data_IF_931167860179
#
_entry.id   IF_931167860179
#
_cell.length_a   1.000
_cell.length_b   1.000
_cell.length_c   1.000
_cell.angle_alpha   90.00
_cell.angle_beta   90.00
_cell.angle_gamma   90.00
#
_symmetry.space_group_name_H-M   'P 1'
#
loop_
_entity.id
_entity.type
_entity.pdbx_description
1 polymer ?
#
# COMPACT_ATOMS: atom_id res chain seq x y z
N UNK A 1 -50.08 -44.01 10.05
CA UNK A 1 -49.18 -43.29 11.50
C UNK A 1 -47.99 -43.44 11.67
N UNK A 2 -47.28 -45.13 11.49
CA UNK A 2 -45.94 -45.12 11.27
C UNK A 2 -45.36 -44.60 10.27
N UNK A 3 -46.07 -44.73 9.28
CA UNK A 3 -45.25 -44.08 7.88
C UNK A 3 -44.78 -42.86 8.41
N UNK A 4 -45.37 -42.06 8.73
CA UNK A 4 -44.90 -40.62 9.11
C UNK A 4 -43.87 -40.33 10.63
N UNK A 5 -43.93 -41.68 11.53
CA UNK A 5 -42.91 -41.38 12.22
C UNK A 5 -41.51 -41.92 11.92
N UNK A 6 -41.61 -43.25 10.46
CA UNK A 6 -40.50 -43.30 10.06
C UNK A 6 -39.97 -42.36 9.36
N UNK A 7 -40.72 -41.20 8.95
CA UNK A 7 -40.74 -40.03 7.56
C UNK A 7 -40.13 -38.92 8.51
N UNK A 8 -40.25 -38.63 10.03
CA UNK A 8 -39.46 -37.55 10.79
C UNK A 8 -38.11 -38.16 11.50
N UNK A 9 -38.30 -39.59 11.72
CA UNK A 9 -36.68 -40.06 12.13
C UNK A 9 -35.49 -39.99 11.14
N UNK A 10 -36.29 -40.51 9.82
CA UNK A 10 -35.53 -39.86 8.65
C UNK A 10 -34.91 -38.80 8.36
N UNK A 11 -35.52 -37.75 9.18
CA UNK A 11 -35.11 -36.31 9.00
C UNK A 11 -34.28 -35.76 10.25
N UNK A 12 -33.96 -36.96 11.11
CA UNK A 12 -32.72 -36.51 12.12
C UNK A 12 -31.54 -37.60 11.33
N UNK A 13 -31.55 -37.88 10.27
CA UNK A 13 -29.94 -38.85 10.29
C UNK A 13 -28.91 -37.24 9.57
N UNK A 14 -27.80 -37.70 10.35
CA UNK A 14 -26.68 -37.06 10.00
C UNK A 14 -25.99 -37.40 8.84
N UNK A 15 -26.34 -36.69 7.25
CA UNK A 15 -25.98 -36.97 6.27
C UNK A 15 -26.82 -37.16 5.08
N UNK A 16 -27.78 -36.51 4.75
CA UNK A 16 -29.33 -35.81 4.57
C UNK A 16 -28.62 -35.31 3.29
N UNK A 17 -28.62 -35.86 1.89
CA UNK A 17 -28.11 -35.15 0.67
C UNK A 17 -28.49 -33.49 0.65
N UNK A 18 -29.71 -33.53 1.29
CA UNK A 18 -30.08 -32.15 1.11
C UNK A 18 -29.36 -31.23 2.44
N UNK A 19 -28.51 -31.80 2.87
CA UNK A 19 -27.16 -30.99 3.66
C UNK A 19 -26.11 -30.48 3.27
N UNK A 20 -27.06 -28.94 2.32
CA UNK A 20 -25.84 -27.64 2.34
C UNK A 20 -24.93 -27.25 3.07
N UNK A 21 -23.91 -28.15 3.48
CA UNK A 21 -22.92 -27.51 4.42
C UNK A 21 -22.46 -26.41 3.57
N UNK A 22 -22.38 -25.25 3.61
CA UNK A 22 -21.79 -24.50 2.95
C UNK A 22 -20.28 -24.32 3.10
N UNK A 23 -19.39 -24.88 2.66
CA UNK A 23 -17.59 -24.58 2.59
C UNK A 23 -17.63 -22.90 2.46
N UNK A 24 -16.89 -22.48 3.39
CA UNK A 24 -16.47 -21.01 3.59
C UNK A 24 -15.38 -20.85 2.44
N UNK A 25 -15.93 -20.86 0.86
CA UNK A 25 -14.24 -20.75 0.81
C UNK A 25 -14.15 -19.32 0.34
N UNK A 26 -14.27 -18.35 0.76
CA UNK A 26 -13.94 -16.70 1.49
C UNK A 26 -12.71 -17.04 2.19
N UNK A 27 -13.27 -17.89 3.56
CA UNK A 27 -12.08 -17.79 4.60
C UNK A 27 -10.90 -19.22 4.01
N UNK A 28 -10.83 -19.97 3.08
CA UNK A 28 -10.24 -20.89 2.51
C UNK A 28 -9.02 -19.70 1.86
N UNK A 29 -9.81 -19.37 0.53
CA UNK A 29 -8.93 -18.32 0.17
C UNK A 29 -8.16 -17.44 0.74
N UNK A 30 -8.38 -16.95 2.38
CA UNK A 30 -7.99 -16.11 3.08
C UNK A 30 -7.14 -16.48 3.71
N UNK A 31 -7.24 -17.50 4.19
CA UNK A 31 -5.72 -18.49 4.88
C UNK A 31 -4.80 -18.96 3.89
N UNK A 32 -5.24 -19.41 2.42
CA UNK A 32 -4.08 -19.65 1.60
C UNK A 32 -3.07 -18.36 1.12
N UNK A 33 -3.86 -17.08 1.08
CA UNK A 33 -3.13 -16.09 1.14
C UNK A 33 -2.40 -15.80 2.33
N UNK A 34 -2.67 -15.81 3.29
CA UNK A 34 -1.59 -15.47 4.55
C UNK A 34 -0.61 -16.51 4.61
N UNK A 35 -0.79 -18.01 4.47
CA UNK A 35 0.50 -19.06 3.77
C UNK A 35 0.73 -18.23 3.13
N UNK A 36 0.42 -18.31 1.63
CA UNK A 36 1.47 -17.63 0.82
C UNK A 36 2.81 -16.46 1.01
N UNK A 37 1.77 -15.34 1.80
CA UNK A 37 2.64 -13.89 2.68
C UNK A 37 3.78 -14.59 3.33
N UNK A 38 3.85 -16.05 4.17
CA UNK A 38 4.30 -16.46 5.19
C UNK A 38 5.53 -16.87 4.37
N UNK A 39 5.45 -18.08 3.70
CA UNK A 39 6.53 -18.58 2.79
C UNK A 39 7.31 -18.02 1.70
N UNK A 40 6.65 -16.72 1.45
CA UNK A 40 7.37 -15.51 0.68
C UNK A 40 8.44 -14.95 1.42
N UNK A 41 8.07 -14.74 2.62
CA UNK A 41 8.96 -13.92 3.30
C UNK A 41 10.20 -14.85 3.75
N UNK A 42 9.67 -16.34 4.22
CA UNK A 42 11.01 -17.46 4.99
C UNK A 42 12.31 -17.11 3.07
N UNK A 43 11.34 -17.37 2.40
CA UNK A 43 12.44 -17.43 0.86
C UNK A 43 12.89 -16.36 0.64
N UNK A 44 12.49 -14.85 1.17
CA UNK A 44 13.44 -14.14 1.37
C UNK A 44 14.65 -13.95 2.12
N UNK A 45 14.00 -14.22 3.16
CA UNK A 45 14.94 -14.42 4.63
C UNK A 45 16.39 -15.28 4.10
N UNK A 46 15.76 -17.13 3.25
CA UNK A 46 16.75 -18.07 2.98
C UNK A 46 17.53 -17.14 2.16
N UNK A 47 17.17 -16.65 1.22
CA UNK A 47 17.83 -16.04 0.39
C UNK A 47 19.23 -15.07 0.49
N UNK A 48 18.48 -14.36 1.36
CA UNK A 48 19.76 -12.97 2.11
C UNK A 48 20.87 -13.71 3.09
N UNK A 49 20.27 -15.12 3.96
CA UNK A 49 20.80 -15.46 4.48
C UNK A 49 22.26 -16.69 3.96
N UNK A 50 21.45 -17.46 2.60
CA UNK A 50 22.24 -18.03 1.54
C UNK A 50 23.23 -17.47 1.22
N UNK A 51 23.17 -16.10 0.84
CA UNK A 51 24.09 -15.34 0.21
C UNK A 51 25.31 -14.71 1.15
N UNK A 52 24.57 -14.35 2.30
CA UNK A 52 26.05 -13.56 3.84
C UNK A 52 26.40 -14.90 3.81
N UNK A 53 26.50 -16.46 3.98
CA UNK A 53 26.70 -17.57 4.22
C UNK A 53 28.19 -18.23 3.44
N UNK A 54 27.88 -17.42 2.37
CA UNK A 54 28.75 -17.06 1.18
C UNK A 54 30.33 -16.49 1.05
N UNK A 55 30.11 -15.22 1.97
CA UNK A 55 30.77 -14.25 2.35
C UNK A 55 31.51 -14.09 3.33
N UNK A 56 31.06 -14.74 4.33
CA UNK A 56 31.59 -14.79 5.67
C UNK A 56 32.94 -15.46 5.88
N UNK A 57 34.50 -14.93 5.56
CA UNK A 57 35.60 -15.45 5.90
C UNK A 57 35.99 -13.81 6.02
N UNK A 58 36.13 -13.03 7.54
CA UNK A 58 36.70 -11.98 7.95
C UNK A 58 36.32 -11.89 9.13
N UNK A 59 37.43 -11.80 10.28
CA UNK A 59 36.54 -11.14 11.23
C UNK A 59 36.41 -9.74 11.96
N UNK A 60 35.56 -9.34 12.78
CA UNK A 60 35.35 -8.18 12.71
C UNK A 60 36.06 -7.63 14.05
N UNK A 61 37.00 -6.61 13.81
CA UNK A 61 37.97 -5.61 14.76
C UNK A 61 37.15 -4.33 14.86
N UNK A 62 37.17 -4.58 16.33
CA UNK A 62 36.84 -3.34 17.30
C UNK A 62 37.07 -1.91 17.14
N UNK A 63 36.04 -1.06 16.63
CA UNK A 63 36.81 0.38 16.81
C UNK A 63 35.93 1.26 17.72
N UNK A 64 36.22 1.77 19.12
CA UNK A 64 35.07 2.19 19.65
C UNK A 64 35.73 3.78 19.07
N UNK A 65 34.75 5.11 18.92
CA UNK A 65 34.72 6.35 18.97
C UNK A 65 33.59 6.92 19.93
N UNK A 66 34.39 7.58 20.47
CA UNK A 66 33.91 8.67 21.90
C UNK A 66 33.55 10.31 21.14
N UNK A 67 32.01 10.61 21.30
CA UNK A 67 31.91 12.23 21.79
C UNK A 67 31.66 13.48 21.21
N UNK A 68 30.81 13.96 22.02
CA UNK A 68 29.98 15.32 21.34
C UNK A 68 31.74 16.02 21.48
N UNK A 69 31.21 17.15 20.41
CA UNK A 69 31.23 18.86 20.26
C UNK A 69 30.24 19.76 19.03
N UNK A 70 29.49 20.16 19.76
CA UNK A 70 29.05 21.62 19.80
C UNK A 70 29.47 22.55 18.50
N UNK A 71 28.88 23.53 18.25
CA UNK A 71 28.99 25.12 18.33
C UNK A 71 28.12 25.42 17.63
N UNK A 72 26.90 26.56 18.01
CA UNK A 72 25.91 27.24 16.89
C UNK A 72 26.66 28.21 16.24
N UNK A 73 26.11 28.15 14.97
CA UNK A 73 26.61 30.00 13.86
C UNK A 73 25.23 30.16 13.73
N UNK A 74 24.91 31.63 13.89
CA UNK A 74 23.68 32.10 13.62
C UNK A 74 24.32 32.87 12.15
N UNK A 75 23.30 33.02 11.55
CA UNK A 75 23.24 33.81 10.50
C UNK A 75 21.82 34.02 9.41
N UNK A 76 21.21 34.92 10.11
CA UNK A 76 19.89 35.71 9.88
C UNK A 76 20.39 36.87 8.73
N UNK A 77 20.45 37.06 7.53
CA UNK A 77 20.79 37.56 6.39
C UNK A 77 19.14 37.39 5.97
N UNK A 78 18.84 38.93 6.29
CA UNK A 78 17.32 39.64 5.37
C UNK A 78 17.66 40.01 4.21
N UNK A 79 16.61 38.83 2.98
CA UNK A 79 16.60 39.02 1.41
C UNK A 79 15.65 40.46 1.44
N UNK A 80 16.87 41.24 1.15
CA UNK A 80 16.27 42.84 0.33
C UNK A 80 15.63 42.59 -1.07
N UNK A 81 13.99 43.10 -0.94
CA UNK A 81 13.34 43.19 -1.98
C UNK A 81 13.96 43.45 -3.27
N UNK A 82 13.86 42.55 -4.39
CA UNK A 82 13.99 42.87 -5.71
C UNK A 82 12.75 41.83 -6.30
N UNK A 83 12.00 42.61 -6.74
CA UNK A 83 12.00 42.45 -8.31
C UNK A 83 11.60 42.00 -9.24
N UNK A 84 10.07 42.24 -9.15
CA UNK A 84 9.30 41.01 -10.17
C UNK A 84 10.07 41.30 -11.43
N UNK A 85 10.80 39.88 -12.15
CA UNK A 85 10.68 39.80 -13.47
C UNK A 85 10.18 38.30 -13.89
N UNK A 86 9.44 38.28 -14.97
CA UNK A 86 8.77 37.60 -15.81
C UNK A 86 8.60 35.93 -15.82
N UNK A 87 8.07 35.45 -15.72
CA UNK A 87 7.72 33.80 -15.99
C UNK A 87 8.43 33.51 -17.27
N UNK A 88 9.62 33.24 -16.58
CA UNK A 88 10.39 32.38 -17.34
C UNK A 88 10.20 31.19 -17.38
N UNK A 89 10.00 30.18 -18.30
CA UNK A 89 9.64 28.74 -18.59
C UNK A 89 10.41 27.79 -17.95
N UNK A 90 10.93 27.88 -15.71
CA UNK A 90 11.51 26.52 -15.42
C UNK A 90 11.27 25.64 -15.74
N UNK A 91 11.68 24.98 -16.48
CA UNK A 91 11.17 23.31 -16.64
C UNK A 91 11.77 22.34 -14.81
N UNK A 92 11.71 23.51 -14.29
CA UNK A 92 11.75 22.89 -13.02
C UNK A 92 10.05 21.58 -12.54
N UNK A 93 10.41 20.74 -13.30
CA UNK A 93 9.29 19.63 -12.57
C UNK A 93 9.08 19.50 -10.55
N UNK A 94 8.42 20.62 -10.58
CA UNK A 94 7.99 20.52 -9.23
C UNK A 94 6.80 19.51 -8.97
N UNK A 95 7.37 18.24 -9.19
CA UNK A 95 5.58 17.28 -8.66
C UNK A 95 4.92 18.47 -7.93
N UNK A 96 4.11 18.82 -8.18
CA UNK A 96 2.66 19.13 -7.65
C UNK A 96 2.18 18.40 -7.10
N UNK A 97 2.20 18.02 -5.69
CA UNK A 97 0.85 16.72 -5.26
C UNK A 97 -0.34 17.23 -5.44
N UNK A 98 -0.71 16.28 -6.33
CA UNK A 98 -2.41 16.67 -7.10
C UNK A 98 -2.77 16.19 -5.93
N UNK A 99 -2.92 15.62 -5.08
CA UNK A 99 -3.83 15.13 -4.26
C UNK A 99 -3.90 16.13 -2.96
N UNK A 100 -5.37 16.93 -3.35
CA UNK A 100 -5.70 18.04 -2.70
C UNK A 100 -6.58 17.64 -1.21
N UNK A 101 -6.28 17.93 -0.22
CA UNK A 101 -7.53 17.61 1.22
C UNK A 101 -8.82 17.99 0.14
N UNK A 102 -9.14 18.89 -0.35
CA UNK A 102 -10.44 18.90 -0.95
C UNK A 102 -10.85 17.73 -2.23
N UNK A 103 -9.75 17.10 -3.06
CA UNK A 103 -10.14 16.20 -3.43
C UNK A 103 -10.36 15.07 -2.96
N UNK A 104 -9.56 14.51 -1.76
CA UNK A 104 -9.78 13.44 -0.85
C UNK A 104 -11.12 13.43 0.18
N UNK A 105 -11.87 14.39 0.59
CA UNK A 105 -13.02 14.88 0.83
C UNK A 105 -13.77 14.42 -0.18
N UNK A 106 -13.84 15.27 -1.62
CA UNK A 106 -14.85 14.30 -2.85
C UNK A 106 -14.77 13.15 -2.85
N UNK A 107 -13.46 12.55 -3.58
CA UNK A 107 -13.43 10.78 -3.44
C UNK A 107 -14.32 10.12 -2.14
N UNK A 108 -14.12 10.66 -0.61
CA UNK A 108 -14.85 10.12 -0.09
C UNK A 108 -16.50 10.14 0.35
N UNK A 109 -16.82 11.76 0.14
CA UNK A 109 -18.73 11.83 -0.39
C UNK A 109 -18.68 10.62 -1.91
N UNK A 110 -17.96 10.49 -2.46
CA UNK A 110 -17.88 9.74 -3.58
C UNK A 110 -17.93 8.01 -3.80
N UNK A 111 -17.32 7.80 -2.13
CA UNK A 111 -17.48 6.23 -2.06
C UNK A 111 -16.75 5.64 -3.00
N UNK A 112 -15.50 6.32 -3.55
CA UNK A 112 -15.05 5.30 -4.71
C UNK A 112 -13.70 4.28 -4.15
N UNK A 113 -13.58 3.18 -5.00
CA UNK A 113 -13.12 2.87 -4.22
C UNK A 113 -11.25 3.39 -4.79
N UNK A 114 -10.08 2.68 -4.23
CA UNK A 114 -9.00 3.01 -4.77
C UNK A 114 -8.49 3.01 -5.96
N UNK A 115 -9.45 1.94 -7.06
CA UNK A 115 -8.94 1.50 -8.22
C UNK A 115 -9.98 2.79 -9.02
N UNK A 116 -11.03 3.30 -8.38
CA UNK A 116 -11.98 3.36 -9.65
C UNK A 116 -11.34 5.08 -9.49
N UNK A 117 -11.14 5.48 -8.44
CA UNK A 117 -10.19 6.96 -8.37
C UNK A 117 -9.05 7.13 -9.16
N UNK A 118 -8.00 5.98 -8.99
CA UNK A 118 -7.07 6.38 -10.37
C UNK A 118 -7.53 6.13 -11.63
N UNK A 119 -8.31 5.17 -11.79
CA UNK A 119 -8.66 5.41 -13.19
C UNK A 119 -9.38 6.52 -13.60
N UNK A 120 -10.18 7.02 -13.06
CA UNK A 120 -11.12 8.25 -13.26
C UNK A 120 -10.04 9.35 -13.17
N UNK A 121 -8.75 9.40 -12.30
CA UNK A 121 -7.81 10.28 -12.80
C UNK A 121 -7.33 10.47 -13.87
N UNK A 122 -6.93 9.02 -14.24
CA UNK A 122 -6.09 8.67 -15.79
C UNK A 122 -7.20 8.83 -16.85
N UNK A 123 -8.22 9.00 -17.18
CA UNK A 123 -8.71 9.27 -18.22
C UNK A 123 -9.11 10.90 -18.24
N UNK A 124 -9.25 11.49 -16.73
CA UNK A 124 -9.29 12.94 -17.01
C UNK A 124 -7.64 13.35 -17.79
N UNK A 125 -6.67 13.10 -16.90
CA UNK A 125 -5.74 13.86 -17.35
C UNK A 125 -5.54 13.46 -19.05
N UNK A 126 -5.97 12.12 -19.21
CA UNK A 126 -5.76 11.39 -21.06
C UNK A 126 -6.44 13.11 -21.65
N UNK A 127 -8.09 13.11 -21.18
CA UNK A 127 -8.62 13.98 -21.69
C UNK A 127 -8.06 15.67 -21.76
N UNK A 128 -7.75 16.20 -20.60
CA UNK A 128 -6.76 16.98 -20.40
C UNK A 128 -5.44 17.32 -21.22
N UNK A 129 -5.60 16.36 -22.07
CA UNK A 129 -3.70 16.23 -22.55
C UNK A 129 -2.41 16.21 -21.70
N UNK A 130 -2.79 16.11 -20.73
CA UNK A 130 -1.69 16.61 -19.68
C UNK A 130 -0.71 15.11 -19.69
N UNK A 131 0.45 15.22 -19.55
CA UNK A 131 1.11 14.20 -19.46
C UNK A 131 1.60 13.36 -17.78
N UNK A 132 1.14 11.73 -18.35
CA UNK A 132 1.27 11.67 -16.59
C UNK A 132 2.43 11.16 -15.79
N UNK A 133 3.37 11.87 -16.24
CA UNK A 133 4.43 11.79 -15.64
C UNK A 133 4.53 13.64 -14.33
N UNK A 134 3.47 13.76 -14.65
CA UNK A 134 3.42 15.25 -14.16
C UNK A 134 2.44 15.58 -12.97
N UNK A 135 1.38 14.13 -12.71
CA UNK A 135 0.94 13.98 -11.84
C UNK A 135 0.86 12.30 -11.30
N UNK A 136 2.43 12.04 -10.70
CA UNK A 136 2.15 11.13 -9.95
C UNK A 136 1.57 10.31 -8.87
N UNK A 137 -0.08 9.77 -9.66
CA UNK A 137 -0.90 9.15 -8.97
C UNK A 137 -0.90 8.02 -8.32
N UNK A 138 0.24 7.62 -7.07
CA UNK A 138 -0.08 6.93 -6.39
C UNK A 138 -0.59 5.91 -5.65
N UNK A 139 -1.26 4.65 -5.74
CA UNK A 139 -2.65 3.99 -4.87
C UNK A 139 -2.16 4.36 -3.59
N UNK A 140 -1.13 4.69 -2.90
CA UNK A 140 -0.56 5.22 -1.75
C UNK A 140 -0.67 7.21 -1.45
N UNK A 141 -0.93 7.81 -2.30
CA UNK A 141 -1.22 9.00 -1.84
C UNK A 141 -2.70 9.43 -1.83
N UNK A 142 -3.69 8.37 -2.11
CA UNK A 142 -4.88 8.54 -1.32
C UNK A 142 -4.70 7.83 -0.02
N UNK A 143 -4.31 8.58 1.13
CA UNK A 143 -4.84 7.53 2.16
C UNK A 143 -5.93 8.50 2.94
N UNK A 144 -6.95 7.04 2.98
CA UNK A 144 -7.96 7.91 3.72
C UNK A 144 -8.15 8.34 4.91
N UNK A 145 -8.24 9.16 5.87
CA UNK A 145 -8.19 9.17 7.37
C UNK A 145 -9.59 8.37 7.79
#
# INVERSE_FOLDING_TARGET
MEEDRMFLQRQRETGRPDHLGGVDKKLTVKKERMRFRVVKEENRRIKYVSASKSSASYEPLQEDFSSNSSENIDSEDFPTLIESSEPGTSKSVMRKDFITTKLVAALDRCQLSMLDSVFIFEATIDALGCNIDEFPISKSSIQRI
#
